data_IF_920359941073
#
_entry.id   IF_920359941073
#
_cell.length_a   1.000
_cell.length_b   1.000
_cell.length_c   1.000
_cell.angle_alpha   90.00
_cell.angle_beta   90.00
_cell.angle_gamma   90.00
#
_symmetry.space_group_name_H-M   'P 1'
#
loop_
_entity.id
_entity.type
_entity.pdbx_description
1 polymer ?
#
# COMPACT_ATOMS: atom_id res chain seq x y z
N UNK A 1 -8.61 49.78 29.84
CA UNK A 1 -8.34 49.73 30.66
C UNK A 1 -8.05 48.27 30.92
N UNK A 2 -7.24 47.59 30.35
CA UNK A 2 -5.25 47.91 30.90
C UNK A 2 -5.96 48.37 32.65
N UNK A 3 -4.94 47.53 33.61
CA UNK A 3 -3.71 47.50 34.43
C UNK A 3 -4.79 47.46 35.89
N UNK A 4 -4.69 46.91 36.74
CA UNK A 4 -4.43 46.61 38.25
C UNK A 4 -5.55 44.93 38.36
N UNK A 5 -5.16 44.49 38.75
CA UNK A 5 -4.30 43.85 40.26
C UNK A 5 -3.61 43.00 40.21
N UNK A 6 -2.54 42.74 39.36
CA UNK A 6 -1.68 41.39 39.88
C UNK A 6 -0.98 42.06 41.74
N UNK A 7 -1.94 41.19 42.30
CA UNK A 7 -1.29 41.03 44.06
C UNK A 7 -1.82 40.50 44.84
N UNK A 8 -2.30 39.35 45.04
CA UNK A 8 -2.08 37.93 46.55
C UNK A 8 -1.67 36.98 45.88
N UNK A 9 -0.22 36.77 45.89
CA UNK A 9 0.41 35.28 45.97
C UNK A 9 0.18 34.91 47.01
N UNK A 10 0.36 33.87 47.34
CA UNK A 10 0.95 32.86 48.65
C UNK A 10 0.22 33.09 49.88
N UNK A 11 -0.58 31.80 50.56
CA UNK A 11 -0.76 30.81 51.15
C UNK A 11 -1.54 29.76 50.92
N UNK A 12 -0.84 29.02 50.61
CA UNK A 12 -1.57 27.37 51.31
C UNK A 12 -1.00 26.44 49.99
N UNK A 13 0.47 26.61 50.31
CA UNK A 13 1.28 25.14 50.19
C UNK A 13 1.40 24.33 51.59
N UNK A 14 1.30 23.23 51.14
CA UNK A 14 1.10 21.86 52.37
C UNK A 14 1.34 20.36 51.29
N UNK A 15 2.74 20.47 50.81
CA UNK A 15 2.64 19.18 50.46
C UNK A 15 2.00 17.76 49.92
N UNK A 16 2.35 17.78 48.30
CA UNK A 16 2.26 16.27 48.36
C UNK A 16 3.48 16.20 46.58
N UNK A 17 4.36 15.41 46.74
CA UNK A 17 5.47 15.32 45.82
C UNK A 17 5.30 15.49 44.48
N UNK A 18 5.90 16.33 44.09
CA UNK A 18 7.11 16.33 42.61
C UNK A 18 7.66 15.22 42.43
N UNK A 19 7.20 13.66 42.04
CA UNK A 19 7.55 12.89 41.27
C UNK A 19 7.21 11.79 40.08
N UNK A 20 6.08 12.29 39.81
CA UNK A 20 5.15 11.42 38.47
C UNK A 20 4.62 12.02 37.36
N UNK A 21 5.27 12.91 36.79
CA UNK A 21 4.45 12.83 35.22
C UNK A 21 5.37 12.98 34.44
N UNK A 22 5.57 11.56 33.80
CA UNK A 22 6.30 11.74 32.80
C UNK A 22 5.95 12.53 31.52
N UNK A 23 7.35 13.02 30.66
CA UNK A 23 7.13 13.46 29.87
C UNK A 23 6.37 12.68 28.34
N UNK A 24 4.96 13.43 28.10
CA UNK A 24 4.92 12.80 26.71
C UNK A 24 5.11 14.06 25.91
N UNK A 25 6.01 13.99 25.39
CA UNK A 25 6.81 14.75 24.07
C UNK A 25 5.37 14.32 23.26
N UNK A 26 5.10 15.53 23.09
CA UNK A 26 4.20 15.49 21.42
C UNK A 26 5.08 15.85 21.02
N UNK A 27 5.15 14.86 19.96
CA UNK A 27 5.80 14.60 18.52
C UNK A 27 5.45 15.90 17.77
N UNK A 28 5.82 16.81 17.27
CA UNK A 28 5.87 17.99 16.57
C UNK A 28 5.09 17.21 15.40
N UNK A 29 4.04 17.75 15.22
CA UNK A 29 3.44 17.47 13.56
C UNK A 29 4.77 18.76 12.94
N UNK A 30 5.44 18.14 12.04
CA UNK A 30 5.91 18.44 10.73
C UNK A 30 5.15 19.16 9.82
N UNK A 31 5.08 20.54 10.38
CA UNK A 31 4.46 21.82 9.07
C UNK A 31 5.44 21.24 7.81
N UNK A 32 4.37 20.86 6.65
CA UNK A 32 5.27 21.00 5.67
C UNK A 32 6.06 22.11 5.26
N UNK A 33 7.66 21.37 4.95
CA UNK A 33 8.44 22.67 4.64
C UNK A 33 8.27 22.91 3.10
N UNK A 34 8.39 23.90 2.60
CA UNK A 34 8.12 24.32 1.15
C UNK A 34 9.96 23.97 0.81
N UNK A 35 10.01 22.70 0.29
CA UNK A 35 11.61 22.45 0.11
C UNK A 35 11.36 22.09 -1.32
N UNK A 36 12.18 22.22 -2.67
CA UNK A 36 12.55 21.70 -4.26
C UNK A 36 12.35 20.39 -3.96
N UNK A 37 11.59 20.04 -5.05
CA UNK A 37 11.57 18.25 -6.07
C UNK A 37 13.18 17.91 -5.87
N UNK A 38 13.62 17.09 -5.20
CA UNK A 38 15.11 16.64 -4.69
C UNK A 38 15.17 15.02 -5.43
N UNK A 39 15.93 15.40 -6.53
CA UNK A 39 16.20 14.33 -7.59
C UNK A 39 17.18 13.51 -7.26
N UNK A 40 17.24 11.74 -7.28
CA UNK A 40 18.48 11.54 -7.53
C UNK A 40 18.38 10.33 -8.01
N UNK A 41 19.77 10.24 -8.69
CA UNK A 41 20.00 9.18 -9.73
C UNK A 41 20.45 7.68 -9.12
N UNK A 42 19.93 6.96 -9.68
CA UNK A 42 19.85 5.34 -8.79
C UNK A 42 20.65 4.63 -10.03
N UNK A 43 21.79 4.18 -9.83
CA UNK A 43 23.00 2.45 -10.27
C UNK A 43 22.50 1.32 -9.99
N UNK A 44 22.37 0.70 -10.74
CA UNK A 44 22.58 -0.96 -10.47
C UNK A 44 23.66 -1.29 -9.90
N UNK A 45 25.10 -0.56 -10.28
CA UNK A 45 26.24 -0.87 -9.43
C UNK A 45 26.70 0.46 -8.84
N UNK A 46 27.53 0.51 -7.69
CA UNK A 46 28.09 1.31 -6.76
C UNK A 46 29.12 1.99 -7.71
N UNK A 47 29.35 3.15 -7.99
CA UNK A 47 30.27 4.25 -7.42
C UNK A 47 29.92 5.82 -8.06
N UNK A 48 29.76 6.81 -6.76
CA UNK A 48 30.29 7.92 -6.88
C UNK A 48 29.55 8.80 -6.15
N UNK A 49 30.17 10.45 -5.50
CA UNK A 49 29.78 10.46 -4.46
C UNK A 49 28.23 11.24 -3.93
N UNK A 50 27.13 10.99 -5.29
CA UNK A 50 26.31 11.38 -6.06
C UNK A 50 24.76 10.11 -5.59
N UNK A 51 25.54 9.06 -6.12
CA UNK A 51 24.80 8.41 -6.54
C UNK A 51 24.35 7.22 -5.52
N UNK A 52 23.06 6.45 -6.29
CA UNK A 52 21.98 5.83 -4.84
C UNK A 52 21.76 4.37 -4.61
N UNK A 53 22.35 3.85 -3.69
CA UNK A 53 22.58 2.60 -3.74
C UNK A 53 21.14 2.09 -3.26
N UNK A 54 20.07 1.25 -3.21
CA UNK A 54 18.91 0.80 -3.07
C UNK A 54 19.14 0.00 -1.50
N UNK A 55 19.88 -0.53 -1.19
CA UNK A 55 20.40 -1.05 0.22
C UNK A 55 20.39 -0.37 1.28
N UNK A 56 21.02 1.28 0.96
CA UNK A 56 20.90 2.15 2.13
C UNK A 56 19.36 2.28 1.88
N UNK A 57 19.24 3.09 3.65
CA UNK A 57 17.95 3.54 4.48
C UNK A 57 17.48 5.13 3.18
N UNK A 58 18.02 6.07 3.28
CA UNK A 58 18.64 7.20 2.55
C UNK A 58 18.24 7.34 0.89
N UNK A 59 18.39 6.09 0.42
CA UNK A 59 18.62 6.06 -0.73
C UNK A 59 17.03 5.11 -1.15
N UNK A 60 16.09 4.58 -0.14
CA UNK A 60 14.99 3.94 -0.35
C UNK A 60 14.04 5.56 0.25
N UNK A 61 14.05 5.93 1.17
CA UNK A 61 13.30 7.65 1.39
C UNK A 61 13.63 8.72 0.78
N UNK A 62 14.83 8.64 -0.42
CA UNK A 62 14.91 9.42 -1.33
C UNK A 62 13.43 9.26 -2.43
N UNK A 63 12.93 8.69 -2.89
CA UNK A 63 11.83 7.67 -3.10
C UNK A 63 10.74 8.79 -3.18
N UNK A 64 10.75 8.78 -2.20
CA UNK A 64 9.52 8.99 -0.81
C UNK A 64 9.17 10.60 -0.96
N UNK A 65 7.78 10.71 -0.45
CA UNK A 65 7.16 12.06 -0.70
C UNK A 65 7.66 13.39 -1.79
N UNK A 66 8.69 14.70 -1.11
CA UNK A 66 8.97 15.35 -2.14
C UNK A 66 10.02 14.81 -3.12
N UNK A 67 10.68 13.44 -2.66
CA UNK A 67 11.58 12.86 -3.71
C UNK A 67 11.56 11.79 -4.40
N UNK A 68 12.05 12.32 -5.85
CA UNK A 68 12.15 11.86 -7.10
C UNK A 68 13.13 10.91 -7.56
N UNK A 69 13.28 9.45 -7.56
CA UNK A 69 13.94 8.45 -8.12
C UNK A 69 13.90 8.27 -9.66
N UNK A 70 15.38 8.57 -10.14
CA UNK A 70 15.52 8.63 -11.74
C UNK A 70 16.34 7.33 -11.94
N UNK A 71 15.53 6.75 -12.95
CA UNK A 71 16.17 5.53 -13.47
C UNK A 71 16.31 5.84 -14.83
N UNK A 72 17.78 6.32 -15.16
CA UNK A 72 18.29 6.17 -16.59
C UNK A 72 19.19 5.64 -17.30
N UNK A 73 19.13 4.41 -16.50
CA UNK A 73 19.87 3.08 -17.03
C UNK A 73 18.37 2.39 -17.69
N UNK A 74 17.13 2.43 -17.87
CA UNK A 74 15.93 1.82 -18.60
C UNK A 74 15.04 2.61 -19.07
N UNK A 75 14.84 2.32 -19.95
CA UNK A 75 13.13 2.98 -20.61
C UNK A 75 12.17 2.28 -20.19
N UNK A 76 12.15 1.32 -19.26
CA UNK A 76 11.20 0.15 -18.46
C UNK A 76 11.27 1.22 -17.18
N UNK A 77 10.21 1.03 -16.08
CA UNK A 77 9.80 0.49 -14.76
C UNK A 77 9.15 -0.94 -14.67
N UNK A 78 9.99 -1.77 -13.57
CA UNK A 78 9.24 -3.03 -13.57
C UNK A 78 9.38 -3.10 -12.02
N UNK A 79 8.32 -3.53 -11.64
CA UNK A 79 7.95 -3.96 -10.15
C UNK A 79 6.95 -5.34 -10.14
N UNK A 80 6.61 -5.65 -8.88
CA UNK A 80 5.81 -6.61 -8.23
C UNK A 80 4.50 -5.89 -7.63
N UNK A 81 3.46 -5.93 -7.80
CA UNK A 81 2.75 -6.14 -6.74
C UNK A 81 2.26 -7.08 -5.90
N UNK A 82 2.34 -7.06 -4.54
CA UNK A 82 2.25 -8.19 -3.26
C UNK A 82 0.75 -7.49 -2.28
N UNK A 83 -0.05 -8.42 -1.68
CA UNK A 83 -0.62 -8.22 -0.66
C UNK A 83 -1.06 -9.43 0.43
N UNK A 84 -1.19 -9.38 1.25
CA UNK A 84 -1.98 -10.39 2.08
C UNK A 84 -0.94 -11.21 2.54
N UNK A 85 0.70 -11.21 2.61
CA UNK A 85 2.16 -11.76 2.46
C UNK A 85 2.33 -12.55 4.12
N UNK A 86 1.29 -12.14 4.91
CA UNK A 86 1.74 -12.16 6.03
C UNK A 86 2.21 -13.45 7.33
N UNK A 87 1.94 -14.20 6.28
CA UNK A 87 2.28 -16.06 6.49
C UNK A 87 1.13 -15.97 7.78
N UNK A 88 1.28 -16.95 9.07
CA UNK A 88 0.89 -17.38 10.12
C UNK A 88 1.62 -17.10 11.50
N UNK A 89 0.71 -16.92 12.41
CA UNK A 89 1.59 -16.46 13.62
C UNK A 89 1.91 -17.48 14.41
N UNK A 90 1.73 -18.93 14.31
CA UNK A 90 2.48 -19.76 14.59
C UNK A 90 3.75 -20.68 13.63
N UNK A 91 4.80 -21.06 14.25
CA UNK A 91 5.76 -21.97 13.49
C UNK A 91 5.20 -22.94 12.48
N UNK A 92 5.84 -22.76 10.75
CA UNK A 92 7.28 -22.12 10.75
C UNK A 92 6.65 -20.92 10.76
N UNK A 93 6.03 -20.41 10.96
CA UNK A 93 4.91 -18.67 10.60
C UNK A 93 5.42 -18.14 9.47
N UNK A 94 4.90 -19.23 8.04
CA UNK A 94 5.14 -18.71 6.71
C UNK A 94 4.05 -19.92 6.59
N UNK A 95 3.33 -19.83 5.26
CA UNK A 95 2.49 -21.28 4.24
C UNK A 95 3.13 -21.56 3.23
N UNK A 96 2.67 -22.32 2.53
CA UNK A 96 2.96 -22.97 1.34
C UNK A 96 2.77 -22.22 0.40
N UNK A 97 1.68 -21.66 -0.03
CA UNK A 97 1.67 -20.02 -0.71
C UNK A 97 2.72 -19.27 -0.72
N UNK A 98 3.07 -18.82 0.00
CA UNK A 98 3.97 -18.05 0.51
C UNK A 98 5.05 -18.04 -0.01
N UNK A 99 5.95 -19.27 0.31
CA UNK A 99 7.30 -19.87 -0.05
C UNK A 99 7.18 -20.05 -1.61
N UNK A 100 5.88 -20.48 -2.02
CA UNK A 100 6.12 -20.98 -3.27
C UNK A 100 5.80 -19.27 -3.84
N UNK A 101 4.66 -18.28 -3.82
CA UNK A 101 5.03 -17.02 -4.38
C UNK A 101 6.38 -16.40 -4.13
N UNK A 102 6.84 -16.56 -3.35
CA UNK A 102 8.64 -15.69 -2.72
C UNK A 102 9.40 -16.61 -3.77
N UNK A 103 9.66 -17.88 -4.17
CA UNK A 103 10.53 -18.65 -5.38
C UNK A 103 9.85 -17.92 -6.31
N UNK A 104 8.84 -18.04 -7.09
CA UNK A 104 8.79 -17.40 -8.07
C UNK A 104 9.17 -15.92 -8.09
N UNK A 105 8.33 -14.76 -7.67
CA UNK A 105 9.16 -13.48 -7.62
C UNK A 105 10.69 -13.97 -7.49
N UNK A 106 11.08 -14.44 -6.92
CA UNK A 106 12.46 -14.48 -6.94
C UNK A 106 13.18 -14.93 -8.57
N UNK A 107 12.52 -15.78 -9.28
CA UNK A 107 12.95 -16.25 -10.40
C UNK A 107 12.39 -14.98 -11.77
N UNK A 108 11.17 -15.29 -11.59
CA UNK A 108 11.00 -13.82 -12.67
C UNK A 108 11.63 -12.71 -11.92
N UNK A 109 11.47 -12.41 -11.01
CA UNK A 109 12.52 -10.81 -10.61
C UNK A 109 13.54 -11.01 -11.28
N UNK A 110 14.55 -11.88 -10.83
CA UNK A 110 15.72 -12.04 -12.10
C UNK A 110 15.63 -11.94 -13.46
N UNK A 111 14.74 -13.17 -14.43
CA UNK A 111 14.64 -12.76 -15.29
C UNK A 111 14.00 -11.38 -16.15
N UNK A 112 13.19 -10.43 -15.29
CA UNK A 112 12.24 -9.68 -16.16
C UNK A 112 13.54 -8.27 -15.51
N UNK A 113 14.55 -8.45 -14.58
CA UNK A 113 15.14 -7.00 -13.89
C UNK A 113 14.24 -6.51 -13.25
N UNK A 114 13.46 -6.99 -12.09
CA UNK A 114 12.43 -5.85 -11.90
C UNK A 114 13.27 -5.31 -10.81
N UNK A 115 12.69 -4.23 -10.39
CA UNK A 115 13.23 -2.90 -9.30
C UNK A 115 12.96 -2.72 -7.84
N UNK A 116 11.81 -3.04 -7.98
CA UNK A 116 11.26 -2.96 -6.55
C UNK A 116 9.67 -3.56 -6.34
N UNK A 117 9.17 -3.48 -5.05
CA UNK A 117 8.03 -4.50 -4.59
C UNK A 117 7.13 -3.48 -4.06
N UNK A 118 5.97 -3.53 -4.62
CA UNK A 118 4.75 -2.77 -4.27
C UNK A 118 3.69 -3.82 -2.93
N UNK A 119 3.60 -3.42 -1.64
CA UNK A 119 2.67 -4.13 -0.88
C UNK A 119 1.47 -3.61 -0.83
N UNK A 120 0.08 -4.31 -0.77
CA UNK A 120 -0.74 -3.63 -0.60
C UNK A 120 -1.43 -4.71 1.06
N UNK A 121 -0.46 -4.30 1.88
CA UNK A 121 -0.64 -4.27 3.50
C UNK A 121 -1.08 -5.90 3.41
N UNK A 122 -1.45 -6.14 4.85
CA UNK A 122 -1.28 -7.54 5.82
C UNK A 122 -0.31 -8.38 5.51
N UNK A 123 0.74 -7.37 6.10
CA UNK A 123 2.54 -7.59 6.08
C UNK A 123 2.92 -8.98 7.27
N UNK A 124 2.03 -9.01 8.18
CA UNK A 124 2.85 -10.05 9.58
C UNK A 124 0.87 -10.27 9.92
N UNK A 125 0.51 -11.39 9.76
CA UNK A 125 -0.59 -12.31 10.20
C UNK A 125 -0.29 -12.84 11.41
N UNK A 126 -1.50 -12.99 12.71
CA UNK A 126 -2.40 -11.88 12.30
C UNK A 126 -3.22 -10.90 13.38
N UNK A 127 -1.77 -10.64 14.57
CA UNK A 127 -1.50 -9.22 15.26
C UNK A 127 -0.50 -8.50 15.01
N UNK A 128 -0.23 -8.57 13.54
CA UNK A 128 1.08 -7.52 13.10
C UNK A 128 1.89 -8.05 14.26
N UNK A 129 3.19 -7.06 14.51
CA UNK A 129 3.89 -7.08 15.36
C UNK A 129 3.95 -6.39 16.90
N UNK A 130 5.21 -6.96 17.55
CA UNK A 130 4.89 -6.70 18.90
C UNK A 130 5.60 -4.95 18.88
N UNK A 131 6.89 -4.50 18.30
CA UNK A 131 7.74 -4.09 18.15
C UNK A 131 8.76 -4.24 16.89
N UNK A 132 9.96 -3.10 16.47
CA UNK A 132 10.66 -3.62 15.73
C UNK A 132 11.71 -4.28 15.91
N UNK A 133 11.93 -5.31 16.99
CA UNK A 133 12.74 -6.15 17.28
C UNK A 133 11.82 -7.37 16.70
N UNK A 134 10.98 -7.84 16.83
CA UNK A 134 9.97 -9.18 16.52
C UNK A 134 10.63 -9.71 15.52
N UNK A 135 10.80 -10.96 15.72
CA UNK A 135 11.29 -12.21 15.12
C UNK A 135 10.67 -12.57 13.89
N UNK A 136 9.21 -12.08 14.06
CA UNK A 136 8.71 -12.12 12.65
C UNK A 136 8.51 -11.65 11.49
N UNK A 137 9.48 -10.40 11.79
CA UNK A 137 10.29 -9.54 10.57
C UNK A 137 11.21 -10.68 9.78
N UNK A 138 11.94 -11.23 11.29
CA UNK A 138 12.72 -12.43 10.05
C UNK A 138 12.17 -13.66 9.68
N UNK A 139 11.07 -14.25 10.26
CA UNK A 139 11.07 -15.45 10.14
C UNK A 139 9.33 -15.29 8.86
N UNK A 140 8.51 -14.25 8.78
CA UNK A 140 7.82 -14.01 8.03
C UNK A 140 8.09 -12.98 6.68
N UNK A 141 9.75 -12.30 6.75
CA UNK A 141 10.00 -11.91 5.93
C UNK A 141 11.48 -11.62 5.05
N UNK A 142 12.39 -11.86 5.94
CA UNK A 142 13.64 -12.00 5.53
C UNK A 142 13.86 -12.92 5.08
N UNK A 143 13.46 -14.25 5.69
CA UNK A 143 13.95 -15.20 5.42
C UNK A 143 13.29 -15.81 4.43
N UNK A 144 12.10 -15.51 3.76
CA UNK A 144 11.38 -15.67 3.03
C UNK A 144 11.36 -14.94 1.72
N UNK A 145 12.57 -13.85 1.62
CA UNK A 145 12.09 -13.14 0.66
C UNK A 145 13.24 -12.96 0.01
N UNK A 146 14.54 -14.23 0.28
CA UNK A 146 15.80 -14.00 0.22
C UNK A 146 16.37 -14.03 -1.22
N UNK A 147 16.01 -13.61 -2.50
CA UNK A 147 16.46 -14.18 -3.72
C UNK A 147 16.48 -12.82 -4.07
N UNK A 148 17.74 -13.00 -5.06
CA UNK A 148 18.95 -11.87 -5.24
C UNK A 148 17.23 -10.75 -5.83
N UNK A 149 16.72 -10.30 -6.73
CA UNK A 149 16.39 -9.86 -7.14
C UNK A 149 14.71 -8.83 -6.50
N UNK A 150 14.73 -9.65 -4.97
CA UNK A 150 14.06 -9.08 -4.01
C UNK A 150 14.98 -8.59 -3.16
N UNK A 151 16.16 -8.46 -3.10
CA UNK A 151 16.99 -7.47 -2.29
C UNK A 151 16.99 -6.20 -2.77
N UNK A 152 15.62 -5.62 -3.11
CA UNK A 152 15.55 -4.20 -3.49
C UNK A 152 14.14 -4.13 -2.50
N UNK A 153 13.83 -2.20 -3.14
CA UNK A 153 13.02 -1.67 -2.23
C UNK A 153 11.47 -2.76 -1.91
N UNK A 154 10.80 -2.50 -1.17
CA UNK A 154 9.71 -3.08 -0.37
C UNK A 154 9.02 -2.28 -0.09
N UNK A 155 8.20 -1.17 -0.91
CA UNK A 155 6.85 -0.18 -0.25
C UNK A 155 5.88 -1.33 0.26
N UNK A 156 5.94 -0.63 1.43
CA UNK A 156 4.82 -1.16 2.16
C UNK A 156 3.38 -0.52 2.76
N UNK A 157 2.64 -0.51 2.75
CA UNK A 157 1.40 -0.34 4.14
C UNK A 157 1.02 -1.25 4.99
N UNK A 158 -0.01 -0.41 5.88
CA UNK A 158 -0.90 -1.23 6.81
C UNK A 158 -1.83 -2.12 6.05
N UNK A 159 -2.14 -3.53 6.22
CA UNK A 159 -3.20 -4.01 6.38
C UNK A 159 -4.21 -4.02 8.02
N UNK A 160 -5.06 -4.57 8.02
CA UNK A 160 -5.82 -4.84 9.17
C UNK A 160 -5.72 -5.36 9.85
N UNK A 161 -4.65 -6.62 9.51
CA UNK A 161 -3.98 -7.40 10.52
C UNK A 161 -2.79 -7.09 11.39
N UNK A 162 -2.35 -5.55 11.06
CA UNK A 162 -0.84 -4.87 11.17
C UNK A 162 -1.71 -4.12 12.50
N UNK A 163 -2.58 -3.92 11.85
CA UNK A 163 -3.75 -2.60 12.91
C UNK A 163 -4.07 -3.05 14.31
N UNK A 164 -3.79 -4.51 14.43
CA UNK A 164 -4.27 -5.11 15.40
C UNK A 164 -3.05 -5.27 16.14
N UNK A 165 -1.50 -4.99 15.37
CA UNK A 165 0.05 -4.80 16.08
C UNK A 165 -0.02 -3.30 16.53
N UNK A 166 1.74 -3.65 16.13
CA UNK A 166 2.15 -1.90 16.59
C UNK A 166 2.63 -1.62 14.96
N UNK A 167 2.03 -0.56 14.76
CA UNK A 167 1.92 -0.03 13.52
C UNK A 167 3.21 0.77 13.81
N UNK A 168 3.77 0.98 14.54
CA UNK A 168 5.15 2.09 14.57
C UNK A 168 6.12 1.40 15.23
N UNK A 169 5.78 -0.12 15.24
CA UNK A 169 7.26 -0.96 15.39
C UNK A 169 7.23 -1.25 13.55
N UNK A 170 6.21 -1.33 12.81
CA UNK A 170 6.64 -1.76 11.45
C UNK A 170 7.10 -0.55 10.66
N UNK A 171 7.15 0.86 11.55
CA UNK A 171 7.63 1.81 10.42
C UNK A 171 8.89 2.04 11.06
N UNK A 172 9.15 1.57 12.37
CA UNK A 172 10.72 1.92 12.78
C UNK A 172 11.70 1.22 11.95
N UNK A 173 11.02 -0.24 11.62
CA UNK A 173 11.57 -1.37 11.29
C UNK A 173 12.00 -1.20 9.74
N UNK A 174 11.45 0.43 9.23
CA UNK A 174 12.51 1.08 8.07
C UNK A 174 13.96 0.92 8.03
N UNK A 175 14.64 1.30 9.74
CA UNK A 175 15.68 1.71 9.73
C UNK A 175 16.23 0.38 9.75
N UNK A 176 15.88 -1.03 10.16
CA UNK A 176 16.86 -2.04 10.51
C UNK A 176 16.96 -3.24 9.01
N UNK A 177 15.56 -2.74 8.35
CA UNK A 177 16.16 -3.65 7.24
C UNK A 177 16.73 -2.67 5.73
N UNK A 178 17.46 -3.15 5.07
CA UNK A 178 17.88 -2.99 3.94
C UNK A 178 16.82 -3.02 2.68
N UNK A 179 15.48 -3.27 3.04
CA UNK A 179 14.92 -3.43 1.86
C UNK A 179 13.29 -3.21 1.96
N UNK A 180 12.91 -2.88 3.86
CA UNK A 180 11.29 -2.80 4.59
C UNK A 180 11.26 -1.27 4.22
N UNK A 181 10.37 -0.56 3.21
CA UNK A 181 9.91 0.50 3.54
C UNK A 181 8.92 1.34 3.61
N UNK A 182 8.57 1.79 4.90
CA UNK A 182 7.72 1.83 5.65
C UNK A 182 7.61 3.41 6.50
N UNK A 183 8.34 4.63 6.17
CA UNK A 183 8.50 5.55 6.90
C UNK A 183 7.47 6.40 7.11
N UNK A 184 5.89 5.66 7.14
CA UNK A 184 4.71 6.57 7.53
C UNK A 184 3.50 5.96 7.09
N UNK A 185 2.38 5.99 8.18
CA UNK A 185 0.85 5.00 7.57
C UNK A 185 0.89 5.37 6.20
N UNK A 186 0.64 6.50 6.02
CA UNK A 186 0.44 7.07 4.44
C UNK A 186 1.78 8.15 3.85
N UNK A 187 2.02 7.05 2.50
CA UNK A 187 3.22 8.73 2.35
C UNK A 187 3.47 8.27 0.21
N UNK A 188 4.19 8.87 -0.07
CA UNK A 188 3.88 9.36 -1.65
C UNK A 188 4.95 8.60 -1.84
N UNK A 189 5.10 7.17 -3.53
CA UNK A 189 6.41 6.90 -3.93
C UNK A 189 6.53 7.87 -5.42
N UNK A 190 7.85 8.43 -5.90
CA UNK A 190 8.23 8.99 -7.12
C UNK A 190 9.08 8.40 -7.47
N UNK A 191 9.05 7.97 -9.06
CA UNK A 191 9.91 7.51 -9.82
C UNK A 191 10.11 8.36 -11.33
N UNK A 192 11.28 8.77 -11.85
CA UNK A 192 10.96 8.96 -13.08
C UNK A 192 11.96 7.90 -13.75
N UNK A 193 11.40 7.43 -15.48
CA UNK A 193 12.48 6.57 -16.06
C UNK A 193 12.51 7.23 -17.47
N UNK A 194 13.52 6.27 -18.16
CA UNK A 194 13.69 6.64 -19.49
C UNK A 194 13.72 8.21 -19.92
N UNK A 195 14.47 8.25 -21.48
CA UNK A 195 14.79 9.41 -22.13
C UNK A 195 13.59 10.43 -21.95
N UNK A 196 12.48 10.10 -21.80
CA UNK A 196 11.21 11.36 -21.40
C UNK A 196 11.11 11.36 -20.41
N UNK A 197 12.23 11.26 -19.06
CA UNK A 197 11.46 11.22 -17.74
C UNK A 197 10.16 11.12 -17.11
N UNK A 198 9.50 9.61 -17.90
CA UNK A 198 8.10 9.44 -17.72
C UNK A 198 8.05 9.33 -16.45
N UNK A 199 7.45 10.22 -15.73
CA UNK A 199 6.57 9.77 -14.18
C UNK A 199 5.75 9.53 -13.93
N UNK A 200 6.26 8.32 -12.47
CA UNK A 200 5.72 7.25 -11.90
C UNK A 200 5.42 7.58 -10.69
N UNK A 201 4.20 7.71 -10.34
CA UNK A 201 3.82 8.34 -8.69
C UNK A 201 2.81 7.20 -7.79
N UNK A 202 3.46 6.68 -6.85
CA UNK A 202 2.28 5.73 -6.16
C UNK A 202 2.10 6.29 -4.66
N UNK A 203 0.52 6.61 -4.28
CA UNK A 203 0.14 7.09 -3.29
C UNK A 203 -0.08 5.98 -2.50
N UNK A 204 0.40 5.80 -1.28
CA UNK A 204 0.32 4.62 -0.48
C UNK A 204 -0.36 4.97 0.67
N UNK A 205 -1.63 4.58 0.64
CA UNK A 205 -2.49 5.01 1.71
C UNK A 205 -3.05 4.22 2.89
N UNK A 206 -3.37 4.59 4.24
CA UNK A 206 -3.91 3.71 5.33
C UNK A 206 -5.15 3.96 5.52
N UNK A 207 -5.84 2.63 4.42
CA UNK A 207 -7.39 2.21 4.58
C UNK A 207 -8.33 1.95 5.61
N UNK A 208 -7.68 2.01 6.50
CA UNK A 208 -8.06 1.11 7.62
C UNK A 208 -7.85 2.66 9.14
N UNK A 209 -7.34 3.68 8.64
CA UNK A 209 -7.43 5.36 9.16
C UNK A 209 -8.29 5.69 8.46
N UNK A 210 -8.50 5.92 7.32
CA UNK A 210 -9.81 6.30 6.40
C UNK A 210 -11.19 5.97 6.88
N UNK A 211 -10.99 4.36 6.96
CA UNK A 211 -11.95 3.43 7.49
C UNK A 211 -12.92 3.06 8.42
N UNK A 212 -11.86 2.42 9.36
CA UNK A 212 -12.00 1.92 10.19
C UNK A 212 -11.31 0.59 10.25
N UNK A 213 -10.85 0.00 11.04
CA UNK A 213 -10.45 -1.58 11.32
C UNK A 213 -11.81 -2.57 11.36
N UNK A 214 -11.58 -4.07 10.82
CA UNK A 214 -12.44 -4.69 11.13
C UNK A 214 -12.29 -5.59 12.05
N UNK A 215 -13.62 -5.63 12.78
CA UNK A 215 -13.83 -6.06 14.28
C UNK A 215 -13.64 -7.38 14.51
N UNK A 216 -12.30 -8.13 13.72
CA UNK A 216 -11.88 -9.07 13.59
C UNK A 216 -11.16 -9.64 14.89
N UNK A 217 -10.46 -9.11 15.87
CA UNK A 217 -10.06 -9.35 16.97
C UNK A 217 -10.39 -9.48 18.35
N UNK A 218 -11.56 -8.44 18.67
CA UNK A 218 -11.74 -7.79 19.87
C UNK A 218 -13.02 -9.19 20.38
N UNK A 219 -13.52 -10.14 19.32
CA UNK A 219 -14.42 -11.02 19.70
C UNK A 219 -14.45 -12.11 19.19
N UNK A 220 -13.73 -12.57 18.04
CA UNK A 220 -13.07 -13.74 17.33
C UNK A 220 -12.12 -15.13 17.59
N UNK A 221 -12.53 -15.90 17.80
CA UNK A 221 -11.65 -17.10 18.36
C UNK A 221 -10.42 -17.19 17.12
N UNK A 222 -9.34 -18.22 17.63
CA UNK A 222 -8.30 -18.23 16.03
C UNK A 222 -9.31 -18.99 15.31
N UNK A 223 -10.34 -19.75 15.26
CA UNK A 223 -10.79 -20.38 14.13
C UNK A 223 -11.56 -19.48 13.05
N UNK A 224 -12.45 -18.56 14.24
CA UNK A 224 -13.31 -16.88 13.37
C UNK A 224 -12.17 -16.39 12.63
N UNK A 225 -10.76 -15.78 13.31
CA UNK A 225 -9.78 -15.60 12.64
C UNK A 225 -9.12 -16.15 11.14
N UNK A 226 -9.54 -17.25 11.19
CA UNK A 226 -8.81 -18.11 10.03
C UNK A 226 -9.88 -18.12 8.87
N UNK A 227 -11.59 -18.66 9.35
CA UNK A 227 -12.41 -18.91 8.32
C UNK A 227 -13.09 -17.54 7.89
N UNK A 228 -12.89 -16.14 8.21
CA UNK A 228 -13.28 -14.51 7.98
C UNK A 228 -15.01 -15.10 8.31
N UNK A 229 -15.53 -15.92 8.94
CA UNK A 229 -16.92 -15.96 9.54
C UNK A 229 -17.47 -14.92 9.20
N UNK A 230 -17.80 -14.44 9.62
CA UNK A 230 -18.75 -12.86 10.13
C UNK A 230 -18.40 -11.70 9.15
N UNK A 231 -19.72 -11.13 9.05
CA UNK A 231 -19.70 -9.54 7.91
C UNK A 231 -19.29 -8.41 8.56
N UNK A 232 -17.79 -7.89 8.06
CA UNK A 232 -17.00 -7.77 9.03
C UNK A 232 -16.42 -6.11 8.62
N UNK A 233 -17.43 -5.44 7.34
CA UNK A 233 -16.53 -4.51 6.68
C UNK A 233 -16.68 -3.06 8.28
N UNK A 234 -15.59 -2.35 7.96
CA UNK A 234 -15.46 -1.29 8.82
C UNK A 234 -16.27 -0.24 8.37
N UNK A 235 -17.26 0.66 9.28
CA UNK A 235 -17.96 1.53 8.93
C UNK A 235 -18.16 2.86 9.39
N UNK A 236 -16.80 3.38 10.52
CA UNK A 236 -16.66 3.82 10.48
C UNK A 236 -15.28 4.32 11.28
N UNK A 237 -14.12 5.32 10.94
CA UNK A 237 -12.61 5.08 11.57
C UNK A 237 -12.33 5.34 13.12
N UNK A 238 -11.56 5.24 13.52
CA UNK A 238 -11.31 5.35 15.11
C UNK A 238 -10.81 6.59 15.46
N UNK A 239 -10.41 7.33 14.47
CA UNK A 239 -9.76 8.91 14.91
C UNK A 239 -10.69 9.68 13.71
N UNK A 240 -11.82 10.20 13.24
CA UNK A 240 -12.57 10.63 12.50
C UNK A 240 -11.33 12.22 11.99
N UNK A 241 -11.05 12.42 12.68
CA UNK A 241 -9.98 13.95 12.69
C UNK A 241 -8.79 13.23 11.79
N UNK A 242 -7.94 12.28 12.31
CA UNK A 242 -7.16 11.55 11.48
C UNK A 242 -7.45 10.90 9.82
N UNK A 243 -8.92 10.89 10.05
CA UNK A 243 -9.25 10.21 8.91
C UNK A 243 -9.57 11.30 7.61
N UNK A 244 -10.01 12.24 8.27
CA UNK A 244 -10.09 13.38 7.30
C UNK A 244 -8.65 14.07 6.82
N UNK A 245 -7.30 13.81 7.82
CA UNK A 245 -6.40 14.55 7.60
C UNK A 245 -5.91 13.99 6.63
N UNK A 246 -5.77 12.37 6.57
CA UNK A 246 -5.20 11.89 5.44
C UNK A 246 -6.04 11.85 3.81
N UNK A 247 -7.47 11.87 4.24
CA UNK A 247 -8.18 11.86 2.88
C UNK A 247 -7.84 13.49 2.14
N UNK A 248 -7.86 15.04 2.89
CA UNK A 248 -7.28 15.96 2.56
C UNK A 248 -5.49 15.82 2.16
N UNK A 249 -5.08 15.27 2.41
CA UNK A 249 -3.61 14.69 1.89
C UNK A 249 -3.38 14.03 0.65
N UNK A 250 -4.56 12.96 0.73
CA UNK A 250 -4.79 12.66 -0.58
C UNK A 250 -5.12 13.11 -1.54
N UNK A 251 -6.70 14.20 -1.74
CA UNK A 251 -6.78 14.97 -2.72
C UNK A 251 -5.52 16.17 -3.21
N UNK A 252 -4.73 16.74 -2.13
CA UNK A 252 -3.61 17.47 -1.77
C UNK A 252 -2.56 16.42 -2.76
N UNK A 253 -2.41 15.88 -2.68
CA UNK A 253 -1.27 14.88 -3.55
C UNK A 253 -1.44 14.13 -5.07
N UNK A 254 -3.21 14.43 -5.13
CA UNK A 254 -3.58 14.05 -6.36
C UNK A 254 -3.93 15.38 -7.02
N UNK A 255 -4.04 16.09 -6.61
CA UNK A 255 -4.42 17.47 -7.51
C UNK A 255 -2.93 17.96 -7.79
N UNK A 256 -2.04 18.16 -7.64
CA UNK A 256 -0.92 18.57 -7.18
C UNK A 256 0.36 17.06 -8.24
N UNK A 257 -0.11 16.37 -8.81
CA UNK A 257 0.29 15.56 -9.31
C UNK A 257 0.75 15.63 -10.61
N UNK A 258 1.68 15.25 -11.65
CA UNK A 258 2.16 15.21 -12.94
C UNK A 258 2.14 14.47 -13.13
N UNK A 259 2.34 13.23 -12.92
CA UNK A 259 2.57 11.74 -13.23
C UNK A 259 1.77 10.99 -14.55
N UNK A 260 2.78 10.95 -15.87
CA UNK A 260 2.09 10.10 -16.68
C UNK A 260 1.37 8.53 -16.37
N UNK A 261 1.99 7.81 -15.00
CA UNK A 261 1.51 6.81 -14.41
C UNK A 261 0.85 7.20 -13.04
N UNK A 262 -0.50 7.28 -12.37
CA UNK A 262 -0.70 7.77 -11.39
C UNK A 262 -1.50 6.71 -10.58
N UNK A 263 -0.89 6.02 -9.52
CA UNK A 263 -1.60 4.85 -8.82
C UNK A 263 -1.83 4.89 -7.33
N UNK A 264 -2.92 4.19 -6.96
CA UNK A 264 -2.76 4.70 -5.18
C UNK A 264 -3.18 3.48 -4.79
N UNK A 265 -2.59 2.94 -3.66
CA UNK A 265 -2.45 1.95 -3.01
C UNK A 265 -3.05 2.00 -1.53
N UNK A 266 -4.13 0.81 -1.50
CA UNK A 266 -4.56 1.35 -0.33
C UNK A 266 -4.90 -0.48 -0.10
N UNK A 267 -5.17 -0.91 1.20
CA UNK A 267 -5.23 -2.66 1.95
C UNK A 267 -6.73 -2.70 1.29
N UNK A 268 -7.64 -2.31 2.01
CA UNK A 268 -9.20 -2.61 1.29
C UNK A 268 -9.56 -2.29 -0.10
N UNK A 269 -10.50 -3.04 -0.44
CA UNK A 269 -10.50 -2.90 -2.15
C UNK A 269 -11.89 -1.49 -2.04
N UNK A 270 -11.52 -0.76 -3.04
CA UNK A 270 -13.02 -0.12 -3.67
C UNK A 270 -14.01 -0.81 -4.13
N UNK A 271 -13.73 -2.04 -5.21
CA UNK A 271 -14.52 -3.17 -5.66
C UNK A 271 -14.10 -4.03 -5.31
N UNK A 272 -14.58 -5.51 -5.03
CA UNK A 272 -13.95 -6.71 -4.96
C UNK A 272 -15.62 -7.57 -5.41
N UNK A 273 -15.42 -8.69 -5.72
CA UNK A 273 -16.17 -9.79 -5.80
C UNK A 273 -16.16 -10.70 -4.66
N UNK A 274 -15.21 -10.87 -3.27
CA UNK A 274 -14.81 -12.00 -3.00
C UNK A 274 -15.20 -11.86 -1.54
N UNK A 275 -14.74 -12.34 -0.64
CA UNK A 275 -15.33 -12.67 0.92
C UNK A 275 -15.73 -11.86 1.42
N UNK A 276 -14.67 -10.30 1.36
CA UNK A 276 -15.36 -9.43 2.09
C UNK A 276 -15.61 -8.22 1.19
N UNK A 277 -15.38 -8.29 -0.39
CA UNK A 277 -16.31 -7.42 -1.29
C UNK A 277 -16.03 -5.74 -1.12
N UNK A 278 -16.56 -5.03 -2.15
CA UNK A 278 -16.62 -3.62 -2.47
C UNK A 278 -16.74 -3.02 -1.15
N UNK A 279 -16.16 -1.95 -0.30
CA UNK A 279 -16.33 -0.98 0.67
C UNK A 279 -16.85 0.10 0.50
N UNK A 280 -17.73 0.18 0.49
CA UNK A 280 -18.76 1.73 0.48
C UNK A 280 -18.26 2.98 1.40
N UNK A 281 -17.38 3.44 2.23
CA UNK A 281 -16.50 4.29 2.79
C UNK A 281 -15.87 4.80 1.74
N UNK A 282 -15.01 3.68 1.21
CA UNK A 282 -13.97 4.28 0.07
C UNK A 282 -14.81 4.45 -1.37
N UNK A 283 -15.68 3.95 -2.06
CA UNK A 283 -16.75 4.07 -2.57
C UNK A 283 -17.10 5.88 -2.67
N UNK A 284 -17.88 6.38 -1.44
CA UNK A 284 -18.00 7.23 -1.15
C UNK A 284 -16.83 8.52 -1.55
N UNK A 285 -16.00 8.19 -0.63
CA UNK A 285 -14.88 9.33 0.01
C UNK A 285 -13.99 9.03 -1.19
N UNK A 286 -12.84 7.97 -1.30
CA UNK A 286 -11.73 7.80 -2.27
C UNK A 286 -12.23 7.55 -3.81
N UNK A 287 -12.94 7.06 -4.06
CA UNK A 287 -13.68 6.60 -5.51
C UNK A 287 -13.61 8.35 -6.49
N UNK A 288 -14.38 9.14 -5.66
CA UNK A 288 -14.46 10.24 -6.54
C UNK A 288 -13.39 10.99 -6.74
N UNK A 289 -12.50 10.82 -5.82
CA UNK A 289 -11.09 11.63 -5.88
C UNK A 289 -10.54 11.03 -6.98
N UNK A 290 -10.40 9.19 -7.14
CA UNK A 290 -9.62 8.56 -7.87
C UNK A 290 -10.35 9.18 -9.44
N UNK A 291 -11.35 9.42 -9.58
CA UNK A 291 -12.25 9.93 -11.13
C UNK A 291 -11.74 11.35 -11.47
N UNK A 292 -12.11 12.59 -10.34
CA UNK A 292 -11.91 13.19 -10.43
C UNK A 292 -10.06 13.39 -11.15
N UNK A 293 -9.49 12.97 -10.59
CA UNK A 293 -7.37 13.20 -10.93
C UNK A 293 -7.16 12.30 -11.93
N UNK A 294 -8.12 11.44 -12.30
CA UNK A 294 -7.26 10.59 -13.69
C UNK A 294 -6.92 9.24 -13.09
N UNK A 295 -6.59 8.87 -11.85
CA UNK A 295 -5.69 7.73 -11.58
C UNK A 295 -5.92 6.46 -12.48
N UNK A 296 -4.59 6.34 -12.55
CA UNK A 296 -4.13 4.77 -13.24
C UNK A 296 -5.22 3.31 -12.87
N UNK A 297 -4.88 3.59 -11.71
CA UNK A 297 -4.99 2.16 -10.70
C UNK A 297 -5.28 2.24 -9.54
N UNK A 298 -5.76 1.74 -8.96
CA UNK A 298 -6.45 2.00 -7.41
C UNK A 298 -6.10 0.07 -7.29
N UNK A 299 -4.48 0.09 -6.06
CA UNK A 299 -4.04 -1.44 -5.97
C UNK A 299 -4.77 -1.87 -4.37
N UNK A 300 -5.56 -2.67 -4.29
CA UNK A 300 -5.62 -3.24 -3.08
C UNK A 300 -4.93 -4.79 -2.58
N UNK A 301 -5.38 -5.78 -1.23
CA UNK A 301 -5.43 -6.57 -1.17
C UNK A 301 -6.89 -6.98 -0.89
N UNK A 302 -6.43 -7.69 0.86
CA UNK A 302 -7.64 -7.95 1.74
C UNK A 302 -8.16 -8.89 1.18
N UNK A 303 -9.19 -8.84 0.20
CA UNK A 303 -9.12 -10.16 -0.58
C UNK A 303 -8.69 -11.26 -0.74
N UNK A 304 -8.46 -12.56 -0.37
CA UNK A 304 -7.59 -13.48 -0.68
C UNK A 304 -7.47 -13.97 -2.32
N UNK A 305 -7.22 -13.05 -3.13
CA UNK A 305 -7.69 -13.32 -4.38
C UNK A 305 -6.76 -12.37 -5.55
N UNK A 306 -6.46 -12.42 -6.08
CA UNK A 306 -6.13 -11.84 -7.70
C UNK A 306 -7.11 -11.61 -8.70
N UNK A 307 -7.39 -9.97 -8.61
CA UNK A 307 -8.92 -9.44 -9.33
C UNK A 307 -8.16 -8.49 -10.28
N UNK A 308 -9.18 -8.15 -11.58
CA UNK A 308 -8.76 -7.31 -12.23
C UNK A 308 -10.02 -6.60 -12.34
N UNK A 309 -11.01 -5.30 -12.26
CA UNK A 309 -11.81 -4.82 -12.23
C UNK A 309 -11.82 -3.72 -13.00
N UNK A 310 -12.81 -2.87 -13.96
CA UNK A 310 -12.60 -1.71 -14.84
C UNK A 310 -13.87 -1.26 -14.81
N UNK A 311 -14.34 0.00 -14.28
CA UNK A 311 -15.22 0.47 -14.48
C UNK A 311 -14.97 2.15 -15.39
N UNK A 312 -16.05 2.48 -16.14
CA UNK A 312 -15.68 3.86 -16.88
C UNK A 312 -16.57 4.88 -15.80
N UNK A 313 -15.99 6.20 -16.33
CA UNK A 313 -16.16 7.67 -15.68
C UNK A 313 -16.36 8.19 -16.99
N UNK A 314 -17.01 9.47 -16.90
CA UNK A 314 -17.10 10.60 -17.56
C UNK A 314 -17.28 12.08 -17.09
N UNK A 315 -16.11 12.91 -17.74
CA UNK A 315 -16.11 14.36 -17.11
C UNK A 315 -17.12 14.63 -17.31
N UNK A 316 -18.14 14.55 -18.58
CA UNK A 316 -19.46 15.52 -19.03
C UNK A 316 -20.23 14.23 -19.61
N UNK A 317 -21.26 14.52 -19.89
CA UNK A 317 -22.66 13.77 -20.92
C UNK A 317 -22.28 13.57 -22.39
N UNK A 318 -21.17 14.05 -22.87
CA UNK A 318 -20.64 14.09 -24.11
C UNK A 318 -19.21 13.86 -24.11
N UNK A 319 -18.23 13.59 -22.82
CA UNK A 319 -16.67 13.26 -22.98
C UNK A 319 -17.06 11.71 -23.49
N UNK A 320 -15.44 11.30 -23.85
CA UNK A 320 -15.21 10.09 -24.21
C UNK A 320 -14.93 9.55 -22.75
N UNK A 321 -15.43 8.26 -22.47
CA UNK A 321 -15.34 7.53 -21.46
C UNK A 321 -13.81 7.35 -20.80
N UNK A 322 -13.61 7.14 -19.55
CA UNK A 322 -12.17 7.25 -18.90
C UNK A 322 -12.29 5.71 -18.05
N UNK A 323 -11.69 4.61 -18.36
CA UNK A 323 -11.46 3.61 -17.52
C UNK A 323 -10.89 3.91 -16.32
N UNK A 324 -10.90 3.72 -15.51
CA UNK A 324 -10.36 3.08 -14.07
C UNK A 324 -10.46 1.82 -13.24
N UNK A 325 -9.05 0.98 -13.37
CA UNK A 325 -8.53 0.33 -13.01
C UNK A 325 -8.23 -0.25 -11.59
N UNK A 326 -9.04 -1.20 -11.01
CA UNK A 326 -9.02 -1.79 -9.56
C UNK A 326 -8.28 -3.18 -9.83
N UNK A 327 -7.49 -3.36 -9.29
CA UNK A 327 -6.57 -4.00 -8.98
C UNK A 327 -6.51 -5.01 -7.83
N UNK A 328 -7.01 -6.27 -8.10
CA UNK A 328 -6.41 -6.75 -6.37
C UNK A 328 -5.48 -7.46 -6.52
N UNK A 329 -4.77 -7.59 -5.39
CA UNK A 329 -3.11 -8.45 -5.64
C UNK A 329 -3.00 -9.21 -3.83
N UNK A 330 -4.12 -9.24 -3.29
CA UNK A 330 -4.44 -10.33 -2.35
C UNK A 330 -4.06 -11.57 -2.02
N UNK A 331 -3.14 -12.36 -3.02
CA UNK A 331 -3.45 -13.57 -2.79
C UNK A 331 -1.71 -14.35 -2.39
N UNK A 332 -0.99 -13.71 -1.77
CA UNK A 332 0.59 -13.91 -1.73
C UNK A 332 1.03 -15.18 -0.62
N UNK A 333 0.24 -14.78 0.62
CA UNK A 333 0.12 -16.01 1.87
C UNK A 333 -1.15 -16.67 1.58
N UNK A 334 -1.84 -16.62 1.11
CA UNK A 334 -3.21 -17.29 1.08
C UNK A 334 -4.46 -17.31 0.02
N UNK A 335 -5.27 -17.76 -0.64
CA UNK A 335 -5.86 -17.43 -1.88
C UNK A 335 -7.41 -18.27 -1.68
N UNK A 336 -8.66 -17.67 -1.44
CA UNK A 336 -9.50 -17.94 -1.73
C UNK A 336 -10.49 -17.90 -3.14
N UNK A 337 -11.55 -18.97 -3.56
CA UNK A 337 -12.24 -19.08 -4.43
C UNK A 337 -13.91 -18.05 -4.58
N UNK A 338 -14.01 -17.29 -3.38
CA UNK A 338 -15.32 -16.59 -3.13
C UNK A 338 -15.96 -16.15 -4.08
N UNK A 339 -16.86 -15.34 -4.57
CA UNK A 339 -17.45 -14.61 -5.58
C UNK A 339 -18.59 -13.89 -4.91
N UNK A 340 -18.48 -14.19 -3.59
CA UNK A 340 -19.94 -14.05 -2.78
C UNK A 340 -20.50 -12.34 -2.82
N UNK A 341 -19.71 -11.38 -3.58
CA UNK A 341 -20.27 -9.91 -3.53
C UNK A 341 -19.88 -9.50 -5.06
N UNK A 342 -19.99 -10.54 -5.93
CA UNK A 342 -20.16 -10.80 -7.49
C UNK A 342 -21.42 -9.79 -8.13
N UNK A 343 -22.37 -9.78 -7.05
CA UNK A 343 -23.35 -8.75 -7.60
C UNK A 343 -23.46 -7.37 -6.73
N UNK A 344 -22.47 -7.33 -6.34
CA UNK A 344 -22.51 -5.53 -5.81
C UNK A 344 -21.20 -4.91 -6.65
N UNK A 345 -20.34 -5.13 -7.82
CA UNK A 345 -19.63 -4.31 -8.16
C UNK A 345 -20.26 -4.08 -9.62
N UNK A 346 -20.04 -3.02 -10.33
CA UNK A 346 -20.77 -3.02 -11.38
C UNK A 346 -20.53 -3.75 -12.15
N UNK A 347 -21.95 -4.05 -13.57
CA UNK A 347 -22.14 -5.02 -14.21
C UNK A 347 -21.21 -5.32 -15.43
N UNK A 348 -20.75 -6.35 -15.43
CA UNK A 348 -19.40 -6.35 -16.67
C UNK A 348 -18.42 -5.54 -16.57
N UNK A 349 -18.01 -4.86 -15.17
CA UNK A 349 -16.75 -4.44 -15.20
C UNK A 349 -15.95 -5.47 -14.44
N UNK A 350 -16.14 -6.45 -14.03
CA UNK A 350 -14.95 -8.08 -14.06
C UNK A 350 -14.40 -8.28 -14.81
N UNK A 351 -13.54 -8.39 -15.00
CA UNK A 351 -12.22 -8.86 -16.59
C UNK A 351 -11.64 -9.99 -16.07
N UNK A 352 -11.29 -10.38 -14.79
CA UNK A 352 -10.55 -11.03 -14.35
C UNK A 352 -10.70 -11.60 -13.00
N UNK A 353 -10.62 -12.90 -12.35
CA UNK A 353 -10.44 -13.09 -11.19
C UNK A 353 -9.72 -14.81 -10.95
N UNK A 354 -8.76 -14.48 -9.70
CA UNK A 354 -8.50 -16.11 -9.45
C UNK A 354 -8.15 -16.25 -7.60
N UNK A 355 -8.09 -17.66 -7.01
CA UNK A 355 -8.48 -18.52 -7.51
C UNK A 355 -9.53 -18.60 -8.07
N UNK A 356 -10.47 -19.89 -8.76
CA UNK A 356 -11.91 -20.34 -9.36
C UNK A 356 -12.25 -21.59 -9.06
N UNK A 357 -11.07 -22.54 -8.69
CA UNK A 357 -11.04 -24.25 -8.48
C UNK A 357 -11.14 -24.42 -6.73
N UNK A 358 -11.90 -25.40 -6.35
CA UNK A 358 -12.07 -25.28 -5.04
C UNK A 358 -11.10 -26.12 -4.83
N UNK A 359 -10.68 -25.38 -3.22
CA UNK A 359 -9.78 -26.02 -2.05
C UNK A 359 -10.26 -26.26 -0.67
N UNK A 360 -10.39 -26.77 0.06
CA UNK A 360 -11.12 -26.60 1.56
C UNK A 360 -9.96 -26.10 2.59
N UNK A 361 -8.86 -26.10 2.16
CA UNK A 361 -7.26 -25.79 2.71
C UNK A 361 -6.59 -24.32 2.20
N UNK A 362 -7.08 -23.96 1.54
CA UNK A 362 -6.95 -22.38 0.86
C UNK A 362 -6.49 -21.52 1.50
N UNK A 363 -7.38 -21.44 2.43
CA UNK A 363 -7.27 -20.29 3.47
C UNK A 363 -6.29 -20.57 4.99
N UNK A 364 -6.04 -21.82 4.90
CA UNK A 364 -4.80 -21.72 5.70
C UNK A 364 -3.61 -22.14 5.01
N UNK A 365 -3.87 -21.15 3.87
CA UNK A 365 -2.22 -21.31 2.98
C UNK A 365 -1.84 -22.58 2.28
N UNK A 366 -2.51 -23.28 1.78
CA UNK A 366 -2.43 -24.33 1.27
C UNK A 366 -3.26 -24.16 -0.27
N UNK A 367 -3.09 -23.26 -0.88
CA UNK A 367 -3.28 -22.77 -1.72
C UNK A 367 -1.75 -22.88 -2.52
N UNK A 368 -2.18 -22.63 -4.15
CA UNK A 368 -1.05 -21.76 -5.11
C UNK A 368 -0.74 -20.72 -4.82
N UNK A 369 -1.66 -19.75 -4.19
CA UNK A 369 -1.22 -18.14 -4.27
C UNK A 369 -0.92 -17.53 -5.49
N UNK A 370 -0.63 -16.20 -5.39
CA UNK A 370 -0.38 -15.56 -6.63
C UNK A 370 0.07 -13.83 -6.13
N UNK A 371 0.46 -13.39 -7.60
CA UNK A 371 1.28 -12.21 -7.23
C UNK A 371 1.04 -11.56 -8.74
N UNK A 372 1.09 -10.26 -8.66
CA UNK A 372 0.99 -9.27 -10.14
C UNK A 372 2.15 -8.80 -10.37
N UNK A 373 2.69 -9.13 -11.50
CA UNK A 373 4.19 -8.32 -12.47
C UNK A 373 3.36 -6.74 -13.30
N UNK A 374 4.32 -6.10 -13.08
CA UNK A 374 3.90 -5.04 -14.13
C UNK A 374 5.66 -4.47 -14.93
N UNK A 375 5.16 -3.86 -15.81
CA UNK A 375 6.10 -3.67 -16.65
C UNK A 375 5.52 -2.22 -17.84
N UNK A 376 6.49 -1.55 -17.15
CA UNK A 376 5.80 -0.19 -18.02
C UNK A 376 6.92 1.01 -18.51
N UNK A 377 6.55 1.25 -19.73
CA UNK A 377 7.36 1.87 -20.52
C UNK A 377 6.66 3.51 -20.82
N UNK A 378 7.39 3.79 -21.67
CA UNK A 378 6.09 5.69 -21.93
C UNK A 378 5.07 5.32 -22.65
N UNK A 379 4.46 4.49 -23.09
CA UNK A 379 2.99 4.27 -24.25
C UNK A 379 2.15 3.64 -23.43
N UNK A 380 2.15 2.30 -22.56
CA UNK A 380 1.60 1.56 -21.82
C UNK A 380 2.35 0.68 -20.38
N UNK A 381 1.57 0.57 -19.59
CA UNK A 381 2.05 -0.84 -18.17
C UNK A 381 1.24 -1.94 -18.60
N UNK A 382 1.81 -3.07 -18.91
CA UNK A 382 1.46 -4.14 -18.98
C UNK A 382 1.60 -4.64 -17.86
N UNK A 383 0.32 -5.32 -16.94
CA UNK A 383 0.02 -5.73 -15.92
C UNK A 383 -0.30 -7.74 -16.25
N UNK A 384 0.43 -8.58 -15.83
CA UNK A 384 0.55 -9.93 -15.71
C UNK A 384 0.43 -10.52 -14.90
N UNK A 385 -0.65 -11.44 -14.45
CA UNK A 385 -1.16 -12.08 -13.11
C UNK A 385 -0.49 -12.96 -13.28
N UNK A 386 0.03 -14.19 -12.05
CA UNK A 386 0.40 -15.03 -11.96
C UNK A 386 0.38 -15.70 -10.96
N UNK A 387 -0.08 -16.97 -11.08
CA UNK A 387 -0.04 -17.90 -9.67
C UNK A 387 1.12 -18.51 -8.92
N UNK A 388 1.00 -18.36 -7.93
CA UNK A 388 2.27 -18.50 -6.76
C UNK A 388 3.20 -19.70 -7.78
N UNK A 389 2.99 -20.45 -8.64
CA UNK A 389 3.79 -21.49 -9.92
C UNK A 389 4.58 -20.58 -10.59
N UNK A 390 4.40 -19.23 -11.15
CA UNK A 390 4.90 -18.78 -11.79
C UNK A 390 4.16 -18.97 -13.61
N UNK A 391 3.12 -19.42 -13.51
CA UNK A 391 2.26 -19.48 -14.42
C UNK A 391 1.23 -18.39 -14.62
N UNK A 392 1.07 -17.41 -16.14
CA UNK A 392 0.38 -16.13 -16.23
C UNK A 392 -1.24 -17.26 -16.60
N UNK A 393 -2.03 -16.33 -15.81
CA UNK A 393 -3.03 -16.71 -15.64
C UNK A 393 -4.08 -15.61 -16.45
N UNK A 394 -3.78 -14.13 -16.42
CA UNK A 394 -3.90 -13.11 -17.33
C UNK A 394 -3.56 -12.25 -17.29
N UNK A 395 -3.33 -11.07 -18.72
CA UNK A 395 -2.38 -9.98 -18.42
C UNK A 395 -3.64 -8.87 -19.06
N UNK A 396 -3.50 -7.90 -18.65
CA UNK A 396 -4.03 -6.13 -19.27
C UNK A 396 -2.64 -5.23 -19.96
N UNK A 397 -3.08 -4.31 -20.54
CA UNK A 397 -2.58 -3.30 -20.98
C UNK A 397 -3.25 -1.92 -20.04
N UNK A 398 -2.75 -0.80 -19.61
CA UNK A 398 -3.32 0.33 -19.39
C UNK A 398 -2.36 1.60 -19.45
N UNK A 399 -2.56 2.25 -20.55
CA UNK A 399 -2.39 3.38 -21.16
C UNK A 399 -1.75 4.27 -19.94
N UNK A 400 -0.95 5.26 -20.23
CA UNK A 400 -0.49 6.65 -19.00
C UNK A 400 -1.76 7.66 -19.79
N UNK A 401 -2.13 8.27 -18.44
CA UNK A 401 -3.32 9.53 -18.20
C UNK A 401 -2.77 10.37 -19.51
N UNK A 402 -3.97 10.71 -20.11
CA UNK A 402 -3.33 12.03 -20.88
C UNK A 402 -2.84 13.15 -20.14
N UNK A 403 -2.44 13.76 -20.83
CA UNK A 403 -1.55 15.32 -20.54
C UNK A 403 -2.68 16.16 -19.89
N UNK A 404 -2.43 15.87 -18.29
CA UNK A 404 -3.39 17.35 -17.98
C UNK A 404 -3.23 18.55 -18.24
N UNK A 405 -3.98 19.26 -19.34
CA UNK A 405 -4.23 20.88 -19.42
C UNK A 405 -4.60 21.38 -18.46
N UNK A 406 -4.94 21.46 -17.02
CA UNK A 406 -5.56 22.44 -16.40
C UNK A 406 -5.86 23.61 -17.20
N UNK A 407 -6.90 23.44 -17.69
CA UNK A 407 -7.02 25.14 -18.27
C UNK A 407 -7.25 25.60 -16.62
N UNK A 408 -6.55 26.64 -16.53
CA UNK A 408 -6.76 27.93 -15.91
C UNK A 408 -7.66 28.61 -15.85
N UNK A 409 -8.92 28.24 -15.37
CA UNK A 409 -9.78 29.22 -15.77
C UNK A 409 -9.59 30.67 -14.79
N UNK A 410 -9.39 31.14 -15.53
CA UNK A 410 -9.94 32.55 -15.13
C UNK A 410 -10.96 32.78 -14.64
N UNK A 411 -11.06 32.80 -13.20
CA UNK A 411 -12.04 34.05 -12.48
C UNK A 411 -11.46 34.22 -11.18
#
# INVERSE_FOLDING_TARGET
>A
MLTLLLLFLTTVLGGADESLISNVELHQILTPSQKSEQWINLKTEANTENECNFGSYECRLACVNDGICYRNDSNNLRFFLVGDTGGLPIYPYTTYAQKLVAKSLATIGDEKSVHFTVSAGDNIYFTGVKNEFDQRFQETFENVYKGKALQKPWYLIAGNHDHFGNISGQIAYTSRSQRWTYPANYYKVSYAFGKNATLVEFLMTDTILLCGNTRDITEANFVDMILATTNKNPNTPKDPVAAKAELDWIEQQLSRSRADYLFVVGHYPVYSISEHGSLNCLIEKLKPLLEKYHVTAYVAGHDHTLQHIVTEYSLSENAEKIPLHYVISGAASRSDRSVKHIDTVPQGSLHFNYPTGFNPFSQIGFSNGGFIYVDMDSEKAMFTFYNGKGKEKYSCTIIPRGKFTMNETKK
#
